data_IF_722162144083
#
_entry.id   IF_722162144083
#
_cell.length_a   1.000
_cell.length_b   1.000
_cell.length_c   1.000
_cell.angle_alpha   90.00
_cell.angle_beta   90.00
_cell.angle_gamma   90.00
#
_symmetry.space_group_name_H-M   'P 1'
#
loop_
_entity.id
_entity.type
_entity.pdbx_description
1 polymer ?
#
# COMPACT_ATOMS: atom_id res chain seq x y z
N UNK A 1 15.45 44.20 -1.47
CA UNK A 1 15.42 43.04 -1.15
C UNK A 1 14.78 42.75 0.14
N UNK A 2 13.41 42.88 -0.05
CA UNK A 2 13.02 42.09 1.24
C UNK A 2 11.45 40.79 0.36
N UNK A 3 11.62 40.79 -0.53
CA UNK A 3 10.77 39.94 -1.04
C UNK A 3 10.90 38.31 -1.68
N UNK A 4 11.83 37.74 -1.08
CA UNK A 4 12.50 36.35 -1.50
C UNK A 4 12.27 35.90 -0.05
N UNK A 5 12.19 36.37 1.08
CA UNK A 5 11.93 35.21 2.07
C UNK A 5 10.69 34.45 2.58
N UNK A 6 9.45 35.62 1.91
CA UNK A 6 8.19 34.87 1.99
C UNK A 6 7.87 33.60 0.88
N UNK A 7 8.70 34.40 -0.36
CA UNK A 7 8.07 32.61 -1.33
C UNK A 7 8.68 30.91 -0.52
N UNK A 8 9.77 31.37 0.09
CA UNK A 8 10.65 30.17 0.73
C UNK A 8 9.92 29.32 1.74
N UNK A 9 9.14 30.26 2.53
CA UNK A 9 8.44 29.58 4.03
C UNK A 9 7.12 29.30 3.35
N UNK A 10 6.51 29.90 2.75
CA UNK A 10 5.24 28.77 1.97
C UNK A 10 5.18 27.84 0.90
N UNK A 11 6.39 27.65 0.50
CA UNK A 11 6.44 26.13 -0.35
C UNK A 11 7.30 25.29 0.45
N UNK A 12 7.95 25.75 1.95
CA UNK A 12 8.41 24.48 2.90
C UNK A 12 7.21 24.07 3.48
N UNK A 13 6.14 25.06 3.91
CA UNK A 13 5.00 24.77 4.30
C UNK A 13 4.12 23.75 3.55
N UNK A 14 4.31 23.90 2.22
CA UNK A 14 3.33 23.44 1.08
C UNK A 14 3.96 21.91 1.48
N UNK A 15 5.28 21.46 1.01
CA UNK A 15 6.03 20.32 0.90
C UNK A 15 5.45 19.47 2.10
N UNK A 16 5.65 20.45 3.75
CA UNK A 16 5.47 19.24 4.60
C UNK A 16 4.28 18.78 4.83
N UNK A 17 3.28 19.73 3.91
CA UNK A 17 1.63 19.61 4.16
C UNK A 17 1.74 18.38 3.28
N UNK A 18 2.10 18.24 2.02
CA UNK A 18 1.71 17.29 1.28
C UNK A 18 2.33 16.10 1.51
N UNK A 19 3.75 15.74 2.09
CA UNK A 19 4.19 14.80 2.72
C UNK A 19 3.60 14.39 3.80
N UNK A 20 2.89 14.77 4.81
CA UNK A 20 2.30 14.25 5.80
C UNK A 20 0.86 14.02 5.69
N UNK A 21 0.13 14.46 4.55
CA UNK A 21 -1.15 13.46 4.05
C UNK A 21 -0.99 12.59 2.54
N UNK A 22 0.21 12.51 2.40
CA UNK A 22 0.86 11.54 1.92
C UNK A 22 0.57 10.28 1.99
N UNK A 23 -0.22 9.23 1.37
CA UNK A 23 -0.69 8.06 2.23
C UNK A 23 0.71 6.97 1.92
N UNK A 24 0.35 6.60 3.41
CA UNK A 24 1.44 4.81 4.20
C UNK A 24 1.78 4.01 3.29
N UNK A 25 3.15 3.93 2.96
CA UNK A 25 3.37 3.04 2.37
C UNK A 25 2.55 1.52 2.38
N UNK A 26 2.30 0.88 1.01
CA UNK A 26 1.51 -0.99 1.61
C UNK A 26 2.21 -1.24 3.06
N UNK A 27 3.93 -1.27 2.67
CA UNK A 27 4.40 -1.97 4.28
C UNK A 27 4.21 -0.91 5.08
N UNK A 28 4.34 -0.24 5.62
CA UNK A 28 3.88 0.54 7.01
C UNK A 28 2.26 0.22 6.93
N UNK A 29 1.60 -0.03 6.43
CA UNK A 29 -0.03 -0.26 6.30
C UNK A 29 0.10 -1.78 7.22
N UNK A 30 0.63 -2.49 6.85
CA UNK A 30 0.71 -3.74 6.69
C UNK A 30 1.55 -4.25 7.72
N UNK A 31 2.66 -3.16 9.22
CA UNK A 31 2.98 -3.06 10.08
C UNK A 31 2.06 -2.89 11.37
N UNK A 32 0.61 -2.25 10.94
CA UNK A 32 -0.18 -1.55 11.67
C UNK A 32 -1.04 -2.97 11.91
N UNK A 33 -1.42 -4.16 11.03
CA UNK A 33 -1.84 -5.17 11.19
C UNK A 33 -1.35 -6.00 12.46
N UNK A 34 -2.08 -6.87 13.38
CA UNK A 34 -2.09 -7.08 14.49
C UNK A 34 -2.69 -8.57 14.91
N UNK A 35 -2.34 -9.58 14.93
CA UNK A 35 -2.90 -10.83 15.47
C UNK A 35 -4.04 -10.39 15.93
N UNK A 36 -5.43 -11.35 15.93
CA UNK A 36 -6.28 -11.33 16.13
C UNK A 36 -7.22 -10.10 15.61
N UNK A 37 -7.12 -9.23 14.62
CA UNK A 37 -7.78 -8.10 14.00
C UNK A 37 -8.85 -9.52 13.11
N UNK A 38 -10.34 -8.20 12.89
CA UNK A 38 -11.14 -8.87 11.96
C UNK A 38 -10.41 -8.86 10.28
N UNK A 39 -10.76 -9.14 9.28
CA UNK A 39 -10.57 -9.20 7.91
C UNK A 39 -10.97 -7.40 7.77
N UNK A 40 -12.29 -6.78 8.19
CA UNK A 40 -12.93 -5.64 8.21
C UNK A 40 -11.90 -4.63 8.56
N UNK A 41 -11.10 -5.03 9.53
CA UNK A 41 -10.29 -3.84 10.18
C UNK A 41 -9.14 -3.87 9.69
N UNK A 42 -8.55 -5.00 9.12
CA UNK A 42 -7.45 -5.36 7.86
C UNK A 42 -8.12 -4.38 6.55
N UNK A 43 -9.22 -4.21 6.19
CA UNK A 43 -9.46 -3.70 5.13
C UNK A 43 -9.39 -2.26 5.67
N UNK A 44 -9.62 -1.56 6.43
CA UNK A 44 -9.67 -0.14 6.66
C UNK A 44 -8.31 -0.21 7.21
N UNK A 45 -7.68 -0.60 7.56
CA UNK A 45 -6.09 -0.18 7.57
C UNK A 45 -5.30 0.01 6.27
N UNK A 46 -5.68 -1.47 5.45
CA UNK A 46 -4.95 -1.39 4.02
C UNK A 46 -5.94 -0.08 3.03
N UNK A 47 -7.03 0.53 3.40
CA UNK A 47 -8.46 0.91 3.03
C UNK A 47 -9.07 0.85 1.83
N UNK A 48 -8.70 -0.57 1.89
CA UNK A 48 -9.63 -1.52 -0.03
C UNK A 48 -9.55 -3.23 0.52
N UNK A 49 -10.57 -4.04 0.21
CA UNK A 49 -10.54 -5.25 0.31
C UNK A 49 -9.60 -5.83 -0.23
N UNK A 50 -9.16 -7.49 -0.38
CA UNK A 50 -8.42 -8.03 -1.15
C UNK A 50 -8.42 -8.03 -2.89
N UNK A 51 -7.39 -8.02 -3.47
CA UNK A 51 -7.22 -7.90 -4.60
C UNK A 51 -6.27 -7.11 -5.48
N UNK A 52 -6.47 -7.10 -6.81
CA UNK A 52 -4.97 -6.45 -7.31
C UNK A 52 -5.15 -4.93 -7.23
N UNK A 53 -4.49 -4.00 -7.04
CA UNK A 53 -4.39 -2.80 -7.40
C UNK A 53 -3.13 -2.09 -7.80
N UNK A 54 -2.28 -3.31 -8.35
CA UNK A 54 -1.10 -2.66 -9.21
C UNK A 54 -1.33 -2.10 -10.49
N UNK A 55 -0.47 -1.47 -11.32
CA UNK A 55 -0.64 -0.97 -12.30
C UNK A 55 -0.35 -2.24 -14.02
N UNK A 56 -0.18 -3.10 -13.49
CA UNK A 56 0.68 -4.17 -14.38
C UNK A 56 -0.14 -5.55 -13.66
N UNK A 57 -0.20 -6.44 -14.49
CA UNK A 57 -0.80 -7.54 -13.89
C UNK A 57 1.10 -8.24 -13.96
N UNK A 58 1.31 -8.03 -12.64
CA UNK A 58 2.24 -8.99 -12.29
C UNK A 58 1.79 -10.21 -11.48
N UNK A 59 1.85 -11.15 -13.00
CA UNK A 59 1.95 -12.63 -13.24
C UNK A 59 2.96 -13.29 -11.42
N UNK A 60 2.18 -13.64 -10.47
CA UNK A 60 3.15 -13.88 -9.87
C UNK A 60 2.60 -15.74 -9.96
N UNK A 61 4.17 -16.00 -10.45
CA UNK A 61 3.79 -17.65 -10.69
C UNK A 61 2.88 -17.87 -9.26
N UNK A 62 1.93 -18.50 -9.51
CA UNK A 62 0.94 -18.56 -8.61
C UNK A 62 1.72 -19.67 -7.80
N UNK A 63 1.86 -19.48 -6.49
CA UNK A 63 3.27 -20.30 -5.66
C UNK A 63 2.22 -21.39 -5.00
N UNK A 64 0.65 -21.85 -5.71
CA UNK A 64 -0.14 -22.61 -4.67
C UNK A 64 -0.30 -23.23 -3.39
N UNK A 65 -0.30 -21.80 -2.63
CA UNK A 65 -0.46 -21.45 -1.37
C UNK A 65 -1.71 -21.15 -1.11
N UNK A 66 -2.60 -21.25 -1.92
CA UNK A 66 -3.87 -20.76 -1.58
C UNK A 66 -4.63 -21.85 -0.12
N UNK A 67 -4.16 -21.56 0.89
CA UNK A 67 -5.38 -21.92 2.20
C UNK A 67 -6.49 -21.01 2.20
N UNK A 68 -7.58 -21.88 2.47
CA UNK A 68 -8.86 -21.66 2.34
C UNK A 68 -8.58 -20.08 3.09
N UNK A 69 -7.86 -19.75 3.97
CA UNK A 69 -7.94 -18.71 5.20
C UNK A 69 -7.00 -17.41 4.65
N UNK A 70 -5.96 -17.65 3.67
CA UNK A 70 -5.01 -16.73 3.40
C UNK A 70 -5.93 -15.78 2.11
N UNK A 71 -6.00 -14.01 2.43
CA UNK A 71 -6.11 -13.13 1.27
C UNK A 71 -5.02 -11.88 1.28
N UNK A 72 -5.15 -11.93 -0.24
CA UNK A 72 -3.68 -11.26 -0.76
C UNK A 72 -4.45 -9.85 -1.13
N UNK A 73 -3.75 -8.61 -0.87
CA UNK A 73 -3.72 -7.42 -1.35
C UNK A 73 -2.35 -7.15 -2.30
N UNK A 74 -2.65 -6.72 -3.28
CA UNK A 74 -1.46 -6.29 -4.43
C UNK A 74 -1.28 -5.09 -4.78
N UNK A 75 -0.33 -4.67 -4.92
CA UNK A 75 -0.07 -3.18 -4.78
C UNK A 75 1.61 -3.32 -5.86
N UNK A 76 1.37 -1.99 -6.68
CA UNK A 76 2.80 -2.08 -7.27
C UNK A 76 4.03 -1.85 -6.50
N UNK A 77 4.07 -1.44 -5.11
CA UNK A 77 5.27 -1.83 -4.31
C UNK A 77 5.59 -3.27 -3.88
N UNK A 78 4.64 -4.01 -3.99
CA UNK A 78 4.52 -5.52 -3.49
C UNK A 78 3.07 -5.64 -2.61
N UNK A 79 2.75 -7.12 -2.18
CA UNK A 79 1.87 -7.86 -1.94
C UNK A 79 1.92 -7.98 -0.53
N UNK A 80 0.52 -7.66 0.40
CA UNK A 80 0.26 -8.16 1.46
C UNK A 80 -0.46 -8.82 1.84
N UNK A 81 0.10 -10.36 1.99
CA UNK A 81 -0.63 -11.36 2.69
C UNK A 81 -0.88 -11.79 4.14
N UNK A 82 -2.29 -12.07 4.12
CA UNK A 82 -2.99 -11.90 5.82
C UNK A 82 -3.57 -13.54 5.89
N UNK A 83 -3.13 -13.99 6.71
CA UNK A 83 -3.39 -15.24 6.55
C UNK A 83 -4.58 -15.34 8.26
N UNK A 84 -5.73 -16.11 8.06
CA UNK A 84 -6.99 -16.32 8.93
C UNK A 84 -6.85 -17.07 9.53
N UNK A 85 -7.24 -17.16 10.92
CA UNK A 85 -7.57 -18.59 11.74
C UNK A 85 -9.20 -18.72 11.68
N UNK A 86 -9.45 -19.83 11.69
CA UNK A 86 -11.08 -20.63 11.58
C UNK A 86 -11.67 -19.72 12.56
N UNK A 87 -11.49 -18.71 13.69
CA UNK A 87 -12.34 -17.72 13.96
C UNK A 87 -12.57 -16.59 13.25
N UNK A 88 -11.58 -16.44 12.12
CA UNK A 88 -11.66 -15.45 10.80
C UNK A 88 -10.95 -14.14 11.37
N UNK A 89 -9.98 -14.58 12.02
CA UNK A 89 -9.46 -13.67 13.14
C UNK A 89 -7.62 -13.57 12.22
N UNK A 90 -7.14 -12.54 12.25
CA UNK A 90 -5.72 -12.67 11.44
C UNK A 90 -5.20 -13.66 12.51
N UNK A 91 -4.15 -14.42 11.86
CA UNK A 91 -2.81 -15.13 12.33
C UNK A 91 -1.35 -14.40 11.98
N UNK A 92 -1.23 -14.19 10.94
CA UNK A 92 -0.30 -13.86 10.39
C UNK A 92 -0.55 -12.85 9.73
N UNK A 93 0.18 -11.62 9.24
CA UNK A 93 0.50 -10.57 7.96
C UNK A 93 1.38 -10.37 7.40
N UNK A 94 2.04 -10.37 6.39
CA UNK A 94 3.44 -10.49 5.68
C UNK A 94 3.15 -9.55 4.22
N UNK A 95 4.11 -8.60 4.22
CA UNK A 95 4.44 -7.91 3.22
C UNK A 95 5.40 -8.07 2.30
N UNK A 96 5.72 -8.57 1.13
CA UNK A 96 6.67 -9.10 0.31
C UNK A 96 6.94 -8.22 -1.12
N UNK A 97 7.74 -7.60 -0.76
CA UNK A 97 8.22 -6.26 -2.00
C UNK A 97 8.14 -6.99 -3.03
N UNK A 98 7.64 -5.73 -4.25
CA UNK A 98 7.81 -6.26 -5.53
C UNK A 98 9.42 -5.75 -5.96
N UNK A 99 9.98 -7.00 -5.93
CA UNK A 99 11.64 -6.81 -6.66
C UNK A 99 11.59 -5.77 -7.82
N UNK A 100 10.65 -5.51 -8.86
CA UNK A 100 10.63 -5.08 -10.06
C UNK A 100 9.95 -3.84 -9.68
N UNK A 101 9.78 -2.96 -9.20
CA UNK A 101 8.23 -1.89 -8.75
C UNK A 101 8.64 -1.12 -9.84
N UNK A 102 7.17 -0.72 -10.82
CA UNK A 102 7.23 0.11 -11.87
C UNK A 102 7.86 1.36 -11.41
N UNK A 103 8.57 2.08 -12.45
CA UNK A 103 8.85 3.56 -12.14
C UNK A 103 8.54 4.43 -11.90
N UNK A 104 8.92 5.38 -11.06
CA UNK A 104 7.96 6.68 -10.70
C UNK A 104 6.74 7.15 -12.09
N UNK A 105 7.88 7.32 -13.20
CA UNK A 105 7.21 7.80 -14.21
C UNK A 105 5.78 6.77 -15.18
N UNK A 106 6.17 5.56 -14.55
CA UNK A 106 5.00 4.60 -15.22
C UNK A 106 3.61 4.79 -13.89
N UNK A 107 4.09 4.56 -13.16
CA UNK A 107 2.88 5.02 -12.08
C UNK A 107 2.42 6.04 -12.10
N UNK A 108 3.29 7.72 -12.52
CA UNK A 108 2.31 8.73 -13.22
C UNK A 108 1.66 8.91 -14.36
N UNK A 109 2.41 8.03 -15.59
CA UNK A 109 1.53 8.21 -16.74
C UNK A 109 0.30 7.06 -16.46
N UNK A 110 0.15 6.10 -15.89
CA UNK A 110 -1.02 5.10 -15.48
C UNK A 110 -2.00 5.84 -15.03
N UNK A 111 -2.06 7.28 -14.16
CA UNK A 111 -3.17 7.86 -13.65
C UNK A 111 -3.79 8.75 -14.73
N UNK A 112 -3.16 8.88 -16.02
CA UNK A 112 -3.59 9.91 -16.98
C UNK A 112 -4.60 9.23 -17.51
N UNK A 113 -6.03 10.12 -17.97
CA UNK A 113 -7.15 9.83 -18.64
C UNK A 113 -6.42 10.24 -20.04
N UNK A 114 -6.29 8.59 -21.04
CA UNK A 114 -5.94 8.83 -22.45
C UNK A 114 -7.05 9.39 -23.44
#
# INVERSE_FOLDING_TARGET
MRMVVGGLAAVAVTVVVVTAMWPASAEERTRRIKPGMTRAQVEEILGAPPGNYGTDRWTYADTGHWELNTFEWEWDEGDVVVEFNSAGLVREAVFEPNPNPPSVWDRWRSRLPW
#
